data_IF_449127706904
#
_entry.id   IF_449127706904
#
_cell.length_a   1.000
_cell.length_b   1.000
_cell.length_c   1.000
_cell.angle_alpha   90.00
_cell.angle_beta   90.00
_cell.angle_gamma   90.00
#
_symmetry.space_group_name_H-M   'P 1'
#
loop_
_entity.id
_entity.type
_entity.pdbx_description
1 polymer ?
#
# COMPACT_ATOMS: atom_id res chain seq x y z
N UNK A 1 -4.04 -37.69 -70.47
CA UNK A 1 -3.11 -37.09 -70.18
C UNK A 1 -2.37 -36.77 -68.51
N UNK A 2 -1.23 -37.35 -68.10
CA UNK A 2 -1.26 -36.98 -67.11
C UNK A 2 -0.39 -35.86 -66.38
N UNK A 3 -0.41 -34.95 -65.59
CA UNK A 3 0.59 -34.04 -64.65
C UNK A 3 0.78 -33.81 -63.59
N UNK A 4 2.01 -34.68 -63.31
CA UNK A 4 2.11 -35.06 -61.73
C UNK A 4 3.17 -33.19 -61.74
N UNK A 5 2.63 -32.38 -60.84
CA UNK A 5 3.86 -31.89 -60.10
C UNK A 5 3.47 -31.50 -58.40
N UNK A 6 4.73 -31.91 -57.76
CA UNK A 6 4.98 -32.19 -56.42
C UNK A 6 5.65 -30.70 -55.70
N UNK A 7 4.78 -30.76 -53.94
CA UNK A 7 5.35 -30.07 -53.19
C UNK A 7 5.29 -28.66 -53.07
N UNK A 8 4.44 -27.84 -52.21
CA UNK A 8 5.31 -27.21 -51.16
C UNK A 8 4.93 -27.63 -50.44
N UNK A 9 5.48 -27.81 -49.14
CA UNK A 9 5.23 -27.91 -47.43
C UNK A 9 5.31 -26.85 -46.33
N UNK A 10 4.59 -26.37 -45.80
CA UNK A 10 4.29 -25.24 -44.74
C UNK A 10 3.30 -25.72 -43.46
N UNK A 11 4.48 -25.94 -42.50
CA UNK A 11 3.91 -26.23 -41.29
C UNK A 11 4.08 -25.25 -40.21
N UNK A 12 2.75 -25.47 -39.65
CA UNK A 12 2.31 -25.10 -38.18
C UNK A 12 2.39 -23.59 -37.63
N UNK A 13 1.04 -22.95 -37.58
CA UNK A 13 0.57 -21.78 -35.86
C UNK A 13 -0.65 -22.70 -35.12
N UNK A 14 -0.28 -23.51 -34.57
CA UNK A 14 -1.34 -23.96 -33.52
C UNK A 14 -1.94 -22.86 -32.69
N UNK A 15 -3.48 -21.93 -32.52
CA UNK A 15 -3.30 -21.07 -31.58
C UNK A 15 -4.82 -21.32 -31.08
N UNK A 16 -4.10 -21.88 -29.93
CA UNK A 16 -4.87 -22.52 -28.41
C UNK A 16 -5.43 -21.74 -27.90
N UNK A 17 -7.03 -20.92 -27.51
CA UNK A 17 -7.17 -19.81 -27.20
C UNK A 17 -7.72 -21.07 -25.88
N UNK A 18 -7.40 -20.93 -24.72
CA UNK A 18 -7.90 -21.18 -23.49
C UNK A 18 -8.20 -20.58 -22.53
N UNK A 19 -9.47 -21.33 -22.79
CA UNK A 19 -10.29 -20.27 -21.70
C UNK A 19 -10.40 -20.30 -20.43
N UNK A 20 -10.83 -18.97 -20.06
CA UNK A 20 -10.68 -18.73 -18.13
C UNK A 20 -11.64 -19.65 -17.44
N UNK A 21 -10.30 -20.07 -16.34
CA UNK A 21 -10.91 -21.16 -15.59
C UNK A 21 -12.30 -20.39 -14.73
N UNK A 22 -12.95 -20.73 -14.29
CA UNK A 22 -14.47 -20.41 -13.79
C UNK A 22 -14.14 -21.24 -12.36
N UNK A 23 -14.01 -20.37 -11.45
CA UNK A 23 -13.95 -21.56 -10.21
C UNK A 23 -15.33 -21.60 -9.73
N UNK A 24 -16.15 -23.20 -9.82
CA UNK A 24 -17.17 -23.29 -9.06
C UNK A 24 -16.72 -23.89 -7.53
N UNK A 25 -17.39 -23.20 -6.65
CA UNK A 25 -17.74 -24.01 -5.61
C UNK A 25 -18.63 -24.89 -5.83
N UNK A 26 -17.82 -26.52 -5.04
CA UNK A 26 -18.94 -27.48 -5.00
C UNK A 26 -18.72 -27.44 -3.37
N UNK A 27 -20.47 -27.16 -2.83
CA UNK A 27 -20.42 -27.49 -1.55
C UNK A 27 -20.84 -28.82 -1.46
N UNK A 28 -20.14 -29.86 0.33
CA UNK A 28 -20.56 -31.37 0.22
C UNK A 28 -20.71 -30.97 1.62
N UNK A 29 -22.04 -31.23 2.01
CA UNK A 29 -22.70 -31.16 3.75
C UNK A 29 -21.94 -33.09 3.58
N UNK A 30 -21.37 -33.16 4.65
CA UNK A 30 -21.23 -34.18 5.22
C UNK A 30 -22.25 -34.96 6.56
N UNK A 31 -22.69 -36.10 6.29
CA UNK A 31 -23.21 -36.49 7.54
C UNK A 31 -23.15 -38.14 7.38
N UNK A 32 -23.04 -38.65 9.23
CA UNK A 32 -22.71 -40.07 9.56
C UNK A 32 -21.47 -40.77 9.77
N UNK A 33 -20.82 -41.27 10.41
CA UNK A 33 -21.52 -41.18 11.86
C UNK A 33 -20.02 -42.51 12.55
N UNK A 34 -20.05 -42.50 14.21
CA UNK A 34 -19.30 -43.19 14.54
C UNK A 34 -17.62 -43.57 14.45
N UNK A 35 -17.15 -43.52 15.25
CA UNK A 35 -16.33 -44.08 15.62
C UNK A 35 -16.10 -42.88 17.33
N UNK A 36 -16.05 -43.84 18.83
CA UNK A 36 -15.16 -43.65 20.14
C UNK A 36 -14.15 -44.34 20.26
N UNK A 37 -12.94 -44.41 21.21
CA UNK A 37 -12.42 -43.00 22.25
C UNK A 37 -11.29 -43.77 22.50
N UNK A 38 -10.45 -42.93 23.28
CA UNK A 38 -10.31 -42.60 24.34
C UNK A 38 -9.36 -41.80 25.18
N UNK A 39 -9.65 -41.51 26.86
CA UNK A 39 -9.81 -40.59 27.51
C UNK A 39 -8.43 -40.09 28.46
N UNK A 40 -7.70 -38.82 28.67
CA UNK A 40 -7.12 -38.32 29.86
C UNK A 40 -7.07 -37.05 29.81
N UNK A 41 -7.32 -37.09 31.32
CA UNK A 41 -7.04 -35.75 32.29
C UNK A 41 -7.04 -34.27 31.80
N UNK A 42 -7.66 -33.27 32.41
CA UNK A 42 -7.56 -32.42 33.32
C UNK A 42 -6.62 -30.97 33.14
N UNK A 43 -7.42 -30.13 32.75
CA UNK A 43 -7.32 -28.79 33.60
C UNK A 43 -6.08 -28.34 33.49
N UNK A 44 -5.50 -26.78 32.87
CA UNK A 44 -5.26 -25.78 33.24
C UNK A 44 -6.07 -24.51 32.53
N UNK A 45 -6.08 -23.30 32.92
CA UNK A 45 -7.05 -22.47 32.79
C UNK A 45 -6.22 -21.70 31.51
N UNK A 46 -7.21 -21.26 29.99
CA UNK A 46 -7.58 -21.16 29.34
C UNK A 46 -7.66 -19.29 29.56
N UNK A 47 -7.00 -18.44 29.24
CA UNK A 47 -7.28 -16.69 29.66
C UNK A 47 -7.08 -16.34 27.51
N UNK A 48 -8.87 -16.88 26.41
CA UNK A 48 -9.04 -16.36 25.85
C UNK A 48 -9.68 -14.87 25.73
N UNK A 49 -8.49 -13.96 25.45
CA UNK A 49 -8.88 -12.91 25.09
C UNK A 49 -9.17 -13.04 23.41
N UNK A 50 -11.16 -12.82 23.89
CA UNK A 50 -10.85 -12.14 21.52
C UNK A 50 -10.53 -11.39 21.36
N UNK A 51 -9.43 -11.32 20.28
CA UNK A 51 -9.05 -9.96 19.63
C UNK A 51 -10.41 -10.50 18.25
N UNK A 52 -11.75 -9.16 18.37
CA UNK A 52 -12.00 -9.46 17.20
C UNK A 52 -11.39 -8.82 15.95
N UNK A 53 -11.07 -9.51 15.19
CA UNK A 53 -10.99 -9.40 13.67
C UNK A 53 -11.73 -8.37 12.86
N UNK A 54 -11.44 -7.11 12.27
CA UNK A 54 -12.26 -6.36 11.71
C UNK A 54 -12.48 -6.54 10.40
N UNK A 55 -13.36 -7.12 10.13
CA UNK A 55 -13.62 -7.88 8.60
C UNK A 55 -14.26 -6.27 8.45
N UNK A 56 -13.34 -6.04 7.41
CA UNK A 56 -13.79 -5.75 6.30
C UNK A 56 -14.50 -6.04 4.94
N UNK A 57 -16.01 -5.84 5.22
CA UNK A 57 -17.12 -5.66 4.09
C UNK A 57 -16.88 -4.60 3.47
N UNK A 58 -16.31 -4.75 1.87
CA UNK A 58 -16.90 -3.58 0.93
C UNK A 58 -18.33 -4.20 0.16
N UNK A 59 -19.18 -4.18 0.57
CA UNK A 59 -20.15 -4.29 -0.66
C UNK A 59 -20.17 -2.99 -1.77
N UNK A 60 -19.91 -3.98 -2.61
CA UNK A 60 -19.82 -3.31 -4.03
C UNK A 60 -21.39 -3.48 -4.74
N UNK A 61 -22.35 -3.08 -4.65
CA UNK A 61 -23.57 -2.98 -5.42
C UNK A 61 -22.90 -2.44 -6.92
N UNK A 62 -23.62 -3.17 -7.56
CA UNK A 62 -23.83 -3.35 -9.06
C UNK A 62 -24.45 -2.61 -9.70
N UNK A 63 -23.84 -1.24 -10.57
CA UNK A 63 -25.08 -0.29 -11.61
C UNK A 63 -24.80 -0.94 -13.23
N UNK A 64 -25.36 -1.93 -13.36
CA UNK A 64 -25.97 -2.13 -14.79
C UNK A 64 -26.20 -0.97 -15.66
N UNK A 65 -25.68 -0.38 -16.75
CA UNK A 65 -26.15 0.71 -17.47
C UNK A 65 -26.15 0.12 -18.84
N UNK A 66 -27.55 0.04 -18.93
CA UNK A 66 -28.18 -0.34 -20.34
C UNK A 66 -27.65 0.63 -21.79
N UNK A 67 -27.90 0.07 -23.19
CA UNK A 67 -27.26 0.56 -23.81
C UNK A 67 -28.84 1.32 -24.74
N UNK A 68 -28.90 1.99 -25.08
CA UNK A 68 -29.55 2.45 -26.13
C UNK A 68 -29.19 3.62 -27.10
N UNK A 69 -29.39 3.45 -28.49
CA UNK A 69 -29.03 4.25 -29.47
C UNK A 69 -30.12 5.10 -29.45
N UNK A 70 -29.70 6.27 -29.52
CA UNK A 70 -30.29 7.27 -30.52
C UNK A 70 -29.94 8.65 -31.23
N UNK A 71 -29.54 9.20 -32.64
CA UNK A 71 -28.97 9.42 -33.78
C UNK A 71 -29.87 11.00 -33.31
N UNK A 72 -29.30 12.14 -33.98
CA UNK A 72 -29.19 13.57 -34.07
C UNK A 72 -30.78 14.37 -34.86
N UNK A 73 -31.26 15.22 -34.19
CA UNK A 73 -31.47 15.96 -34.87
C UNK A 73 -30.14 17.27 -35.01
N UNK A 74 -29.95 18.09 -36.69
CA UNK A 74 -29.77 19.21 -37.07
C UNK A 74 -30.82 19.80 -37.65
N UNK A 75 -30.43 20.85 -36.90
CA UNK A 75 -30.72 22.10 -38.08
C UNK A 75 -30.79 23.73 -37.24
N UNK A 76 -29.69 24.43 -37.76
CA UNK A 76 -29.83 26.51 -37.93
C UNK A 76 -29.68 27.21 -36.64
N UNK A 77 -28.66 27.80 -37.20
CA UNK A 77 -28.00 29.06 -36.77
C UNK A 77 -29.12 30.44 -36.98
N UNK A 78 -28.70 30.89 -35.83
CA UNK A 78 -28.86 32.76 -35.75
C UNK A 78 -27.87 33.12 -34.66
N UNK A 79 -27.16 33.93 -35.36
CA UNK A 79 -25.98 35.50 -34.94
C UNK A 79 -26.54 35.69 -33.69
N UNK A 80 -25.35 36.01 -32.89
CA UNK A 80 -25.04 37.46 -32.48
C UNK A 80 -25.55 37.84 -31.41
N UNK A 81 -24.46 38.51 -30.36
CA UNK A 81 -24.82 39.27 -29.33
C UNK A 81 -25.62 39.23 -28.06
N UNK A 82 -25.11 38.74 -26.87
CA UNK A 82 -25.50 38.84 -25.37
C UNK A 82 -24.27 38.35 -24.91
N UNK A 83 -23.83 39.23 -23.62
CA UNK A 83 -23.37 39.28 -22.97
C UNK A 83 -23.54 38.21 -21.71
N UNK A 84 -22.66 36.99 -21.55
CA UNK A 84 -23.17 36.29 -20.46
C UNK A 84 -21.67 36.12 -19.51
N UNK A 85 -20.99 36.45 -18.58
CA UNK A 85 -20.36 35.90 -17.46
C UNK A 85 -20.99 35.16 -17.00
N UNK A 86 -20.02 33.92 -17.30
CA UNK A 86 -20.29 32.53 -16.49
C UNK A 86 -18.90 32.65 -15.64
N UNK A 87 -18.73 31.83 -14.62
CA UNK A 87 -17.07 31.70 -14.03
C UNK A 87 -16.96 30.25 -14.36
N UNK A 88 -16.22 30.23 -15.51
CA UNK A 88 -15.79 28.85 -15.92
C UNK A 88 -15.38 28.09 -15.10
N UNK A 89 -16.39 27.48 -14.17
CA UNK A 89 -16.25 26.31 -13.38
C UNK A 89 -14.65 25.50 -13.57
N UNK A 90 -13.45 26.24 -12.62
CA UNK A 90 -11.95 25.44 -12.57
C UNK A 90 -12.18 23.84 -11.87
N UNK A 91 -13.27 22.64 -12.95
CA UNK A 91 -13.85 21.62 -12.65
C UNK A 91 -12.16 20.97 -11.70
N UNK A 92 -12.39 21.09 -10.60
CA UNK A 92 -11.47 20.74 -9.58
C UNK A 92 -11.19 18.92 -9.97
N UNK A 93 -10.96 18.44 -11.10
CA UNK A 93 -10.52 17.20 -11.08
C UNK A 93 -8.98 16.66 -10.03
N UNK A 94 -8.92 17.68 -9.02
CA UNK A 94 -8.18 17.31 -8.06
C UNK A 94 -8.32 16.66 -7.47
N UNK A 95 -9.49 15.31 -7.26
CA UNK A 95 -10.01 14.62 -6.28
C UNK A 95 -8.65 13.43 -6.05
N UNK A 96 -8.15 13.36 -7.49
CA UNK A 96 -6.54 12.82 -7.15
C UNK A 96 -7.20 10.91 -6.59
N UNK A 97 -5.03 10.62 -6.34
CA UNK A 97 -5.43 9.98 -4.66
C UNK A 97 -6.05 10.10 -3.63
N UNK A 98 -5.99 11.71 -2.76
CA UNK A 98 -6.58 12.55 -2.25
C UNK A 98 -7.28 12.10 -1.71
N UNK A 99 -8.62 11.87 -2.61
CA UNK A 99 -10.13 11.11 -2.60
C UNK A 99 -9.98 10.10 -1.47
N UNK A 100 -9.51 9.49 -1.22
CA UNK A 100 -8.80 8.32 -0.52
C UNK A 100 -7.94 8.42 0.54
N UNK A 101 -8.06 9.46 1.73
CA UNK A 101 -6.74 9.97 2.43
C UNK A 101 -7.42 9.11 3.82
N UNK A 102 -6.62 8.37 4.21
CA UNK A 102 -6.60 7.69 5.50
C UNK A 102 -5.93 8.38 7.09
N UNK A 103 -6.48 8.15 7.75
CA UNK A 103 -5.47 8.72 9.50
C UNK A 103 -4.75 7.90 9.83
N UNK A 104 -3.65 7.70 10.19
CA UNK A 104 -2.91 6.68 10.42
C UNK A 104 -2.61 7.17 12.10
N UNK A 105 -1.58 6.43 12.83
CA UNK A 105 -1.25 6.23 14.43
C UNK A 105 -0.08 4.91 14.22
N UNK A 106 1.26 5.40 15.07
CA UNK A 106 2.07 4.76 14.86
C UNK A 106 1.52 3.76 16.18
N UNK A 107 2.10 2.54 16.15
CA UNK A 107 2.33 1.20 17.18
C UNK A 107 3.60 1.58 18.48
N UNK A 108 2.92 2.26 19.30
CA UNK A 108 4.14 2.32 20.33
C UNK A 108 4.50 0.44 20.82
N UNK A 109 4.06 -0.28 20.80
CA UNK A 109 4.14 -1.92 20.69
C UNK A 109 5.16 -2.16 19.54
N UNK A 110 5.51 -1.88 18.29
CA UNK A 110 6.49 -2.13 17.53
C UNK A 110 7.60 -1.58 17.49
N UNK A 111 7.19 -0.21 17.95
CA UNK A 111 8.53 0.65 18.24
C UNK A 111 9.72 0.78 18.25
N UNK A 112 11.00 0.43 17.84
CA UNK A 112 12.08 0.69 18.38
C UNK A 112 12.82 0.84 19.55
N UNK A 113 13.28 0.78 20.49
CA UNK A 113 13.75 1.77 22.05
C UNK A 113 14.37 2.86 21.45
N UNK A 114 14.67 2.93 20.67
CA UNK A 114 15.94 4.42 20.10
C UNK A 114 14.41 5.39 19.29
N UNK A 115 13.38 4.97 18.82
CA UNK A 115 12.58 5.88 18.21
C UNK A 115 11.67 5.84 19.55
N UNK A 116 11.35 7.78 19.63
CA UNK A 116 10.19 8.19 20.55
C UNK A 116 9.24 8.83 20.11
N UNK A 117 8.11 8.67 20.18
CA UNK A 117 6.83 8.59 19.62
C UNK A 117 6.01 10.15 20.38
N UNK A 118 5.54 11.07 19.51
CA UNK A 118 4.89 12.42 20.04
C UNK A 118 3.97 12.55 19.32
N UNK A 119 3.05 14.01 19.64
CA UNK A 119 1.85 14.19 19.14
C UNK A 119 0.63 12.90 18.85
N UNK A 120 0.05 12.47 19.76
CA UNK A 120 -0.58 11.44 20.03
C UNK A 120 -0.39 10.20 18.67
N UNK A 121 0.68 9.91 18.62
CA UNK A 121 1.96 8.77 18.25
C UNK A 121 1.57 9.35 16.41
N UNK A 122 1.26 10.50 15.77
CA UNK A 122 1.75 11.21 14.79
C UNK A 122 3.42 11.62 14.33
N UNK A 123 4.09 11.80 15.39
CA UNK A 123 5.00 11.92 15.19
C UNK A 123 6.21 10.90 15.76
N UNK A 124 7.37 10.64 15.11
CA UNK A 124 8.25 9.58 15.55
C UNK A 124 9.71 10.81 15.22
N UNK A 125 10.67 10.77 16.23
CA UNK A 125 11.93 10.98 16.08
C UNK A 125 13.24 9.57 16.34
N UNK A 126 14.31 10.32 16.25
CA UNK A 126 15.28 9.02 16.37
C UNK A 126 15.95 9.47 17.19
N UNK A 127 16.14 8.77 18.66
CA UNK A 127 16.84 9.77 20.08
C UNK A 127 18.02 8.56 20.24
N UNK A 128 19.40 9.21 21.41
CA UNK A 128 20.43 8.58 21.33
C UNK A 128 19.61 7.85 22.51
N UNK A 129 18.96 8.36 23.77
CA UNK A 129 18.49 7.71 24.77
C UNK A 129 17.41 6.29 24.53
N UNK A 130 17.59 5.06 24.93
CA UNK A 130 16.61 4.24 24.90
C UNK A 130 14.88 4.74 25.82
N UNK A 131 13.71 4.47 24.59
CA UNK A 131 12.46 5.10 25.38
C UNK A 131 11.87 3.67 26.44
N UNK A 132 11.34 4.07 27.27
CA UNK A 132 11.45 2.82 28.75
C UNK A 132 9.76 2.25 28.13
N UNK A 133 9.79 1.81 27.13
CA UNK A 133 8.74 0.90 26.36
C UNK A 133 8.74 -0.43 27.24
N UNK A 134 7.70 -1.38 27.34
CA UNK A 134 7.51 -2.46 28.02
C UNK A 134 7.92 -3.05 26.55
N UNK A 135 8.79 -4.83 26.96
CA UNK A 135 8.92 -5.75 26.16
C UNK A 135 7.44 -6.06 25.75
N UNK A 136 7.96 -6.36 24.47
CA UNK A 136 6.40 -6.67 23.59
C UNK A 136 7.42 -7.64 22.31
N UNK A 137 6.57 -9.01 22.07
CA UNK A 137 6.57 -9.69 20.64
C UNK A 137 7.13 -8.90 19.13
N UNK A 138 5.84 -7.82 19.57
CA UNK A 138 6.03 -6.87 18.13
C UNK A 138 7.02 -5.56 17.67
N UNK A 139 7.48 -5.78 19.15
CA UNK A 139 9.15 -4.65 19.03
C UNK A 139 9.46 -5.12 18.26
N UNK A 140 10.04 -4.22 17.37
CA UNK A 140 11.37 -3.99 16.78
C UNK A 140 12.78 -3.65 17.92
N UNK A 141 13.63 -4.50 18.10
CA UNK A 141 14.43 -4.72 19.03
C UNK A 141 16.00 -4.31 18.65
N UNK A 142 16.53 -4.21 17.91
CA UNK A 142 18.06 -4.09 16.65
C UNK A 142 17.68 -2.76 15.75
N UNK A 143 16.15 -2.85 14.82
CA UNK A 143 16.29 -2.25 13.63
C UNK A 143 14.99 -1.25 14.25
N UNK A 144 15.73 0.49 13.83
CA UNK A 144 15.21 1.24 14.71
C UNK A 144 13.90 1.76 13.58
N UNK A 145 12.92 1.04 13.71
CA UNK A 145 11.74 1.01 12.75
C UNK A 145 10.36 1.19 13.78
N UNK A 146 9.31 1.20 12.89
CA UNK A 146 8.17 1.42 14.10
C UNK A 146 7.19 1.06 12.36
N UNK A 147 5.98 0.00 12.80
CA UNK A 147 4.78 0.34 12.16
C UNK A 147 3.54 1.28 12.33
N UNK A 148 2.71 1.37 11.92
CA UNK A 148 1.35 2.45 12.36
C UNK A 148 0.30 0.57 12.51
N UNK A 149 -0.65 1.31 13.73
CA UNK A 149 -1.80 0.51 13.91
C UNK A 149 -2.69 -0.09 13.06
N UNK A 150 -3.21 0.62 12.26
CA UNK A 150 -4.34 0.65 11.19
C UNK A 150 -3.63 0.17 9.92
N UNK A 151 -4.29 -0.99 9.28
CA UNK A 151 -3.59 -1.76 8.29
C UNK A 151 -4.61 -1.01 6.95
N UNK A 152 -4.02 -1.02 5.77
CA UNK A 152 -4.16 -0.38 4.60
C UNK A 152 -4.69 -2.01 3.44
N UNK A 153 -6.07 -1.80 3.11
CA UNK A 153 -6.49 -2.95 2.77
C UNK A 153 -7.78 -3.15 1.69
N UNK A 154 -7.79 -1.59 1.30
CA UNK A 154 -8.42 -1.36 0.02
C UNK A 154 -7.60 0.00 -1.10
N UNK A 155 -8.35 0.90 -0.85
CA UNK A 155 -7.94 2.15 -1.35
C UNK A 155 -7.10 3.19 -0.31
N UNK A 156 -6.45 3.43 -0.37
CA UNK A 156 -5.68 4.41 0.80
C UNK A 156 -4.55 5.27 0.32
N UNK A 157 -4.78 6.52 0.84
CA UNK A 157 -3.68 7.62 0.92
C UNK A 157 -3.37 8.19 1.98
N UNK A 158 -2.00 8.65 2.34
CA UNK A 158 -1.69 9.75 3.30
C UNK A 158 -0.30 10.12 2.91
N UNK A 159 0.26 10.94 3.55
CA UNK A 159 1.14 12.06 3.28
C UNK A 159 1.77 12.19 4.50
N UNK A 160 3.11 12.25 4.17
CA UNK A 160 4.45 12.35 5.37
C UNK A 160 5.39 14.07 4.93
N UNK A 161 5.78 14.30 5.94
CA UNK A 161 6.90 15.09 6.28
C UNK A 161 8.20 14.50 7.01
N UNK A 162 8.87 14.65 6.51
CA UNK A 162 10.32 13.87 6.77
C UNK A 162 11.50 15.17 7.01
N UNK A 163 12.81 14.78 7.89
CA UNK A 163 13.72 15.00 7.96
C UNK A 163 14.92 14.49 8.31
N UNK A 164 16.02 15.03 7.72
CA UNK A 164 17.46 14.01 8.20
C UNK A 164 17.92 13.99 6.97
N UNK A 165 18.91 12.89 7.01
CA UNK A 165 19.67 12.65 5.42
C UNK A 165 19.21 10.86 5.00
N UNK A 166 18.67 10.17 5.72
CA UNK A 166 18.15 8.85 5.23
C UNK A 166 16.84 8.43 5.86
N UNK A 167 16.09 8.52 5.71
CA UNK A 167 14.52 8.20 6.37
C UNK A 167 14.18 6.80 5.30
N UNK A 168 13.30 5.81 5.57
CA UNK A 168 12.86 4.98 4.76
C UNK A 168 11.14 4.86 5.13
N UNK A 169 10.78 5.18 4.35
CA UNK A 169 8.91 5.04 4.44
C UNK A 169 8.43 3.34 3.22
N UNK A 170 7.77 2.59 4.09
CA UNK A 170 7.53 1.48 3.86
C UNK A 170 6.46 1.15 4.10
N UNK A 171 5.43 0.16 3.16
CA UNK A 171 4.35 -0.64 3.61
C UNK A 171 5.11 -2.12 4.10
N UNK A 172 4.57 -3.15 4.66
CA UNK A 172 4.89 -4.61 4.99
C UNK A 172 3.62 -5.30 5.79
N UNK A 173 3.65 -6.15 5.08
CA UNK A 173 2.83 -7.24 6.28
C UNK A 173 3.03 -7.55 7.64
N UNK A 174 1.97 -7.48 8.54
CA UNK A 174 2.12 -7.47 9.71
C UNK A 174 3.17 -8.60 10.60
N UNK A 175 3.71 -9.57 9.63
CA UNK A 175 4.36 -10.87 9.87
C UNK A 175 5.74 -10.58 9.40
N UNK A 176 6.38 -9.32 9.06
CA UNK A 176 7.71 -9.18 9.62
C UNK A 176 8.18 -9.32 10.46
N UNK A 177 9.43 -9.92 10.88
CA UNK A 177 9.89 -10.19 11.69
C UNK A 177 10.58 -9.01 12.93
N UNK A 178 10.65 -9.00 13.79
CA UNK A 178 10.91 -8.00 14.66
C UNK A 178 12.02 -8.57 15.62
N UNK A 179 12.91 -9.50 15.94
CA UNK A 179 13.86 -9.61 16.31
C UNK A 179 15.05 -9.94 15.66
N UNK A 180 16.21 -9.35 16.19
CA UNK A 180 17.39 -9.56 15.35
C UNK A 180 18.21 -8.62 14.33
N UNK A 181 19.10 -8.73 13.73
CA UNK A 181 20.08 -7.78 13.33
C UNK A 181 19.97 -8.31 11.76
N UNK A 182 18.79 -9.01 11.45
CA UNK A 182 18.75 -9.74 9.83
C UNK A 182 18.36 -9.38 9.08
N UNK A 183 18.58 -9.55 7.87
CA UNK A 183 17.58 -8.39 6.50
C UNK A 183 15.86 -9.16 6.54
N UNK A 184 15.86 -10.03 6.97
CA UNK A 184 14.29 -10.75 7.83
C UNK A 184 13.43 -9.39 8.30
N UNK A 185 14.43 -8.61 9.19
CA UNK A 185 14.22 -7.64 10.22
C UNK A 185 13.44 -5.97 9.13
N UNK A 186 14.63 -5.86 8.66
CA UNK A 186 14.45 -4.57 8.39
C UNK A 186 13.71 -4.58 6.66
N UNK A 187 12.87 -3.20 6.59
CA UNK A 187 12.01 -2.48 5.51
C UNK A 187 13.04 -2.94 4.13
N UNK A 188 12.13 -3.39 3.48
CA UNK A 188 12.85 -3.94 1.69
C UNK A 188 13.60 -4.81 1.56
N UNK A 189 14.08 -5.72 2.73
CA UNK A 189 15.26 -6.41 2.96
C UNK A 189 14.53 -7.24 2.79
N UNK A 190 13.81 -7.74 2.69
CA UNK A 190 12.69 -8.87 2.24
C UNK A 190 11.63 -8.84 1.84
N UNK A 191 11.23 -9.82 1.62
CA UNK A 191 9.87 -9.98 0.88
C UNK A 191 8.37 -9.98 1.51
N UNK A 192 8.54 -9.58 2.25
CA UNK A 192 7.11 -9.04 3.18
C UNK A 192 7.28 -7.21 2.89
N UNK A 193 8.17 -6.60 3.02
CA UNK A 193 7.95 -5.18 2.88
C UNK A 193 8.45 -4.50 1.36
N UNK A 194 7.85 -3.29 1.81
CA UNK A 194 8.52 -2.31 0.13
C UNK A 194 8.76 -1.09 0.70
N UNK A 195 9.70 -0.38 0.57
CA UNK A 195 10.28 0.72 1.24
C UNK A 195 11.40 1.76 -0.23
N UNK A 196 10.48 3.04 0.17
CA UNK A 196 11.49 3.78 -0.41
C UNK A 196 12.14 4.72 0.59
N UNK A 197 13.59 4.48 -0.22
CA UNK A 197 14.32 5.33 1.16
C UNK A 197 14.60 6.60 0.15
N UNK A 198 14.30 7.74 1.29
CA UNK A 198 14.97 9.25 0.88
C UNK A 198 15.60 10.18 1.75
N UNK A 199 16.37 10.56 0.80
CA UNK A 199 17.70 11.57 1.50
C UNK A 199 17.12 12.68 0.28
N UNK A 200 18.21 13.69 0.86
CA UNK A 200 17.70 15.05 0.53
C UNK A 200 18.55 15.23 -1.17
N UNK A 201 19.35 13.53 -1.83
CA UNK A 201 19.83 14.27 -3.22
C UNK A 201 19.11 13.01 -4.10
N UNK A 202 18.21 12.07 -3.68
CA UNK A 202 17.81 10.99 -4.02
C UNK A 202 16.89 9.76 -3.11
N UNK A 203 16.62 9.50 -4.19
CA UNK A 203 14.95 8.23 -3.89
C UNK A 203 16.04 6.97 -4.26
N UNK A 204 15.69 5.91 -3.27
CA UNK A 204 15.88 4.67 -3.74
C UNK A 204 14.99 3.63 -3.19
N UNK A 205 14.41 2.76 -3.97
CA UNK A 205 13.23 1.94 -3.91
C UNK A 205 13.76 0.36 -3.46
N UNK A 206 13.31 0.28 -2.61
CA UNK A 206 13.96 -1.32 -2.27
C UNK A 206 12.60 -2.70 -1.72
N UNK A 207 12.97 -3.83 -2.12
CA UNK A 207 12.35 -5.29 -2.05
C UNK A 207 12.76 -5.84 -2.24
N UNK A 208 12.84 -7.09 -0.99
CA UNK A 208 13.27 -8.07 -1.41
C UNK A 208 14.47 -8.44 -1.36
N UNK A 209 15.56 -7.59 -1.11
CA UNK A 209 17.08 -7.28 -0.77
C UNK A 209 17.35 -6.67 -2.00
N UNK A 210 17.02 -6.38 -3.04
CA UNK A 210 17.61 -5.24 -3.93
C UNK A 210 16.79 -3.75 -4.05
N UNK A 211 17.77 -3.28 -4.32
CA UNK A 211 17.86 -1.75 -4.10
C UNK A 211 18.00 -1.48 -5.89
N UNK A 212 16.95 -0.30 -6.27
CA UNK A 212 17.28 0.49 -7.48
C UNK A 212 17.20 1.99 -6.48
N UNK A 213 18.80 2.50 -7.54
CA UNK A 213 18.30 4.06 -7.41
C UNK A 213 17.36 4.79 -8.59
N UNK A 214 16.38 5.67 -8.20
CA UNK A 214 15.33 6.09 -9.09
C UNK A 214 16.09 7.47 -9.72
N UNK A 215 15.42 7.92 -11.01
CA UNK A 215 15.95 8.35 -11.50
C UNK A 215 15.50 9.62 -11.18
N UNK A 216 14.58 10.30 -10.06
CA UNK A 216 13.70 10.85 -9.94
C UNK A 216 14.22 11.76 -8.79
N UNK A 217 14.52 13.25 -8.76
CA UNK A 217 14.81 13.96 -7.84
C UNK A 217 14.53 14.24 -6.67
N UNK A 218 14.29 14.52 -5.58
CA UNK A 218 13.60 15.11 -4.64
C UNK A 218 13.41 16.36 -4.51
N UNK A 219 12.60 17.04 -4.72
CA UNK A 219 11.83 18.44 -4.84
C UNK A 219 11.42 19.02 -3.79
N UNK A 220 10.86 18.12 -2.29
CA UNK A 220 10.66 18.50 -1.19
C UNK A 220 10.95 17.03 -0.54
N UNK A 221 11.12 17.46 1.19
CA UNK A 221 10.88 16.26 1.95
C UNK A 221 9.23 15.93 2.50
N UNK A 222 8.23 15.96 1.35
CA UNK A 222 7.06 15.74 1.72
C UNK A 222 6.15 14.19 0.39
N UNK A 223 6.13 13.36 1.30
CA UNK A 223 5.86 11.93 0.21
C UNK A 223 4.40 11.83 0.62
N UNK A 224 3.91 11.45 -0.54
CA UNK A 224 2.19 10.72 -0.52
C UNK A 224 2.58 9.73 -1.29
N UNK A 225 1.41 8.83 -0.51
CA UNK A 225 1.51 6.84 -0.68
C UNK A 225 0.14 6.75 -1.05
N UNK A 226 0.42 6.18 -2.22
CA UNK A 226 -0.77 5.71 -2.14
C UNK A 226 -1.00 3.90 -2.84
N UNK A 227 -1.94 3.73 -2.14
CA UNK A 227 -2.17 1.58 -1.95
C UNK A 227 -3.64 1.73 -2.78
N UNK A 228 -3.60 0.76 -3.65
CA UNK A 228 -4.86 0.10 -3.97
C UNK A 228 -4.19 -1.18 -3.76
N UNK A 229 -5.14 -2.37 -2.53
CA UNK A 229 -4.84 -3.63 -1.95
C UNK A 229 -4.84 -4.27 -3.60
N UNK A 230 -6.29 -4.06 -3.57
CA UNK A 230 -7.47 -4.96 -4.77
C UNK A 230 -6.64 -4.86 -5.89
N UNK A 231 -6.29 -3.82 -6.53
CA UNK A 231 -5.90 -3.75 -7.92
C UNK A 231 -3.97 -3.82 -7.70
N UNK A 232 -3.60 -4.17 -6.76
CA UNK A 232 -2.24 -4.63 -6.38
C UNK A 232 -1.00 -3.67 -6.65
N UNK A 233 -1.71 -1.78 -6.30
CA UNK A 233 -1.09 -0.70 -6.39
C UNK A 233 -0.42 -0.26 -5.12
N UNK A 234 0.97 -0.24 -5.50
CA UNK A 234 1.56 0.77 -4.33
C UNK A 234 2.45 2.25 -4.90
N UNK A 235 2.19 3.30 -4.99
CA UNK A 235 2.54 4.47 -5.37
C UNK A 235 2.99 5.46 -4.34
N UNK A 236 4.08 5.94 -4.86
CA UNK A 236 4.61 7.14 -4.00
C UNK A 236 4.99 8.36 -4.90
N UNK A 237 4.55 9.24 -4.54
CA UNK A 237 5.02 10.58 -4.95
C UNK A 237 4.93 11.49 -3.54
N UNK A 238 6.14 12.39 -4.58
CA UNK A 238 6.59 13.73 -4.14
C UNK A 238 5.91 14.67 -4.17
N UNK A 239 5.50 15.86 -3.26
CA UNK A 239 4.90 16.62 -3.22
C UNK A 239 5.44 17.64 -2.70
N UNK A 240 5.07 19.13 -4.13
CA UNK A 240 6.21 20.43 -3.99
C UNK A 240 4.81 21.16 -4.22
N UNK A 241 4.31 22.04 -3.22
CA UNK A 241 3.69 22.87 -3.72
C UNK A 241 2.12 22.98 -3.95
N UNK A 242 2.06 21.80 -3.02
CA UNK A 242 0.47 21.07 -3.43
C UNK A 242 0.35 20.05 -4.76
N UNK A 243 1.56 19.98 -5.50
CA UNK A 243 1.54 19.12 -6.95
C UNK A 243 2.43 17.74 -6.52
N UNK A 244 1.62 17.14 -6.63
CA UNK A 244 2.38 15.75 -6.84
C UNK A 244 2.99 15.10 -7.81
N UNK A 245 4.42 14.70 -7.73
CA UNK A 245 5.07 14.34 -8.78
C UNK A 245 5.22 12.71 -8.68
N UNK A 246 5.02 11.71 -9.43
CA UNK A 246 5.33 10.21 -9.18
C UNK A 246 6.77 10.16 -9.16
N UNK A 247 6.90 9.56 -7.96
CA UNK A 247 8.41 8.81 -7.66
C UNK A 247 8.77 7.14 -8.16
N UNK A 248 7.71 6.55 -7.79
CA UNK A 248 7.62 4.99 -8.23
C UNK A 248 6.83 4.45 -7.81
N UNK A 249 6.05 3.66 -8.76
CA UNK A 249 4.68 2.75 -8.56
C UNK A 249 5.50 1.08 -8.77
N UNK A 250 4.95 0.26 -8.16
CA UNK A 250 5.12 -0.87 -7.83
C UNK A 250 3.48 -1.68 -8.62
N UNK A 251 3.44 -2.85 -9.18
CA UNK A 251 2.54 -4.05 -9.70
C UNK A 251 2.77 -4.60 -8.98
N UNK A 252 1.84 -5.25 -7.88
CA UNK A 252 2.22 -6.92 -7.49
C UNK A 252 0.82 -7.55 -6.53
N UNK A 253 0.74 -8.68 -6.08
CA UNK A 253 -0.44 -9.37 -5.78
C UNK A 253 -0.14 -8.99 -3.77
N UNK A 254 -0.66 -8.47 -3.30
CA UNK A 254 -0.97 -8.30 -1.65
C UNK A 254 -1.69 -9.91 -0.93
N UNK A 255 -0.89 -10.25 -0.33
CA UNK A 255 -1.59 -11.82 0.05
C UNK A 255 -1.99 -11.07 1.32
N UNK A 256 -1.89 -9.95 2.17
CA UNK A 256 -2.19 -10.13 3.50
C UNK A 256 -2.21 -8.16 3.52
N UNK A 257 -3.17 -8.27 4.80
CA UNK A 257 -3.33 -6.72 4.95
C UNK A 257 -2.05 -6.22 5.22
N UNK A 258 -1.47 -4.78 4.40
CA UNK A 258 -0.69 -3.94 4.73
C UNK A 258 -0.47 -3.35 6.01
N UNK A 259 0.53 -2.76 6.33
CA UNK A 259 0.97 -1.65 7.26
C UNK A 259 1.54 -1.02 7.09
N UNK A 260 1.24 0.83 6.80
CA UNK A 260 2.88 2.07 6.58
C UNK A 260 3.67 1.65 8.18
N UNK A 261 4.64 1.56 7.51
CA UNK A 261 6.15 1.75 8.52
C UNK A 261 7.13 2.72 7.95
N UNK A 262 7.80 2.78 8.98
CA UNK A 262 8.81 4.05 9.25
C UNK A 262 9.96 3.58 10.06
N UNK A 263 11.16 3.74 8.86
CA UNK A 263 12.68 3.36 9.69
C UNK A 263 13.83 4.58 9.69
N UNK A 264 14.64 4.21 10.34
CA UNK A 264 15.84 5.59 10.10
C UNK A 264 16.88 4.20 10.20
N UNK A 265 18.29 4.73 9.76
CA UNK A 265 19.31 3.88 8.91
C UNK A 265 20.46 4.40 9.92
N UNK A 266 21.17 3.49 10.70
CA UNK A 266 21.83 3.44 11.92
C UNK A 266 23.61 4.01 10.79
N UNK A 267 23.40 5.77 10.61
CA UNK A 267 24.47 5.99 10.21
C UNK A 267 24.64 7.28 10.92
N UNK A 268 25.92 7.38 11.79
CA UNK A 268 25.98 8.71 12.50
C UNK A 268 25.94 9.77 12.60
N UNK A 269 25.96 10.02 14.03
CA UNK A 269 25.83 11.20 14.63
C UNK A 269 24.77 12.52 14.31
N UNK A 270 23.60 12.55 13.51
CA UNK A 270 22.89 12.97 12.87
C UNK A 270 21.31 12.61 13.95
N UNK A 271 21.78 13.46 15.77
CA UNK A 271 20.45 13.50 15.87
C UNK A 271 19.45 14.37 15.29
N UNK A 272 17.88 14.05 15.52
CA UNK A 272 16.94 14.66 14.68
C UNK A 272 16.47 14.48 13.46
N UNK A 273 16.65 12.91 13.49
CA UNK A 273 15.91 12.37 11.91
C UNK A 273 14.18 12.58 12.48
N UNK A 274 13.46 12.99 11.82
CA UNK A 274 12.36 12.24 12.23
C UNK A 274 11.16 12.83 11.18
N UNK A 275 9.70 11.88 11.35
CA UNK A 275 8.66 11.49 10.65
C UNK A 275 7.69 12.26 11.51
N UNK A 276 7.03 13.08 9.81
CA UNK A 276 6.02 13.93 11.06
C UNK A 276 4.58 13.09 10.02
N UNK A 277 3.58 12.14 10.22
CA UNK A 277 2.69 11.54 9.46
C UNK A 277 1.19 12.62 9.35
N UNK A 278 0.83 13.25 8.66
CA UNK A 278 -0.05 13.61 7.92
C UNK A 278 -0.95 13.15 7.61
N UNK A 279 -1.85 12.90 8.07
CA UNK A 279 -2.93 12.71 7.44
C UNK A 279 -4.26 14.03 6.94
N UNK A 280 -3.19 14.54 6.11
CA UNK A 280 -3.80 16.19 5.85
C UNK A 280 -5.03 15.68 4.95
N UNK A 281 -6.62 16.07 5.34
CA UNK A 281 -7.17 17.08 4.43
C UNK A 281 -6.74 18.43 4.92
N UNK A 282 -5.83 19.40 4.83
CA UNK A 282 -5.06 20.64 5.14
C UNK A 282 -6.90 20.67 4.12
N UNK A 283 -7.55 21.67 5.05
CA UNK A 283 -8.92 22.36 4.48
C UNK A 283 -7.86 23.89 4.33
N UNK A 284 -7.11 24.00 3.72
CA UNK A 284 -6.75 25.64 3.56
C UNK A 284 -8.12 26.58 3.32
N UNK A 285 -8.69 26.94 4.09
CA UNK A 285 -10.17 28.04 3.60
C UNK A 285 -9.34 29.06 3.26
#
# INVERSE_FOLDING_TARGET
MAEERVKDSLSEKHSVRSGSRVCSSVSLKSNRSKDNPPIFREKTQSFAKSVRSGSCVSSYVSLKSDRSKDEPPYFREKTSSAKSLDHGEEKRITAGPRKYVCFLTLDPNTAHTKLKLSEENREVKSVSENQPYPDHPDRFDDCPQVLCRESVCGHCYWEIDWSGDDVCISVSYKSIRRKGRGAECVFGHNAQSWSLFCSPSRFTFSHNNTHTDLPVKPLSRRIGVFVDHSAGTLIFYNIYRDTMSLIHSVQTTFTEPLYPGFGFYYNFAALDMRFMIYASSVKLS
#
